data_IF_142965234289
#
_entry.id   IF_142965234289
#
_cell.length_a   1.000
_cell.length_b   1.000
_cell.length_c   1.000
_cell.angle_alpha   90.00
_cell.angle_beta   90.00
_cell.angle_gamma   90.00
#
_symmetry.space_group_name_H-M   'P 1'
#
loop_
_entity.id
_entity.type
_entity.pdbx_description
1 polymer ?
#
# COMPACT_ATOMS: atom_id res chain seq x y z
N UNK A 1 8.13 3.59 -18.67
CA UNK A 1 6.49 2.87 -18.17
C UNK A 1 6.62 2.80 -16.24
N UNK A 2 5.91 3.70 -15.71
CA UNK A 2 5.55 3.48 -14.49
C UNK A 2 5.23 1.83 -14.72
N UNK A 3 5.39 1.11 -13.29
CA UNK A 3 4.82 -0.27 -12.81
C UNK A 3 3.60 0.30 -11.68
N UNK A 4 2.69 -0.82 -11.69
CA UNK A 4 1.86 -0.53 -10.48
C UNK A 4 1.95 -1.82 -9.82
N UNK A 5 1.62 -1.41 -8.33
CA UNK A 5 1.80 -2.33 -7.24
C UNK A 5 0.79 -2.38 -6.01
N UNK A 6 0.32 -3.47 -5.82
CA UNK A 6 -0.26 -3.69 -4.74
C UNK A 6 0.54 -4.09 -3.03
N UNK A 7 0.49 -2.93 -2.02
CA UNK A 7 1.35 -3.34 -1.62
C UNK A 7 1.08 -3.44 -0.16
N UNK A 8 0.91 -4.50 1.00
CA UNK A 8 0.41 -4.76 2.36
C UNK A 8 1.05 -3.89 3.43
N UNK A 9 0.41 -3.19 4.22
CA UNK A 9 0.86 -2.68 5.41
C UNK A 9 0.13 -3.33 6.58
N UNK A 10 0.75 -3.42 7.24
CA UNK A 10 0.71 -4.32 8.61
C UNK A 10 1.10 -5.97 8.05
N UNK A 11 0.40 -7.06 8.99
CA UNK A 11 0.29 -8.38 8.99
C UNK A 11 -0.94 -9.21 9.79
N UNK A 12 -0.93 -10.39 9.35
CA UNK A 12 -1.84 -10.93 10.46
C UNK A 12 -2.31 -10.76 11.93
N UNK A 13 -0.44 -10.79 12.81
CA UNK A 13 -0.26 -10.52 13.88
C UNK A 13 -0.36 -9.16 14.55
N UNK A 14 -0.36 -8.13 13.47
CA UNK A 14 0.00 -6.83 13.98
C UNK A 14 -0.44 -6.04 12.76
N UNK A 15 -2.17 -6.02 12.44
CA UNK A 15 -2.78 -5.53 11.82
C UNK A 15 -2.70 -3.98 12.03
N UNK A 16 -3.23 -2.82 10.66
CA UNK A 16 -2.78 -1.44 10.89
C UNK A 16 -3.99 -0.71 12.16
N UNK A 17 -3.76 -0.40 13.11
CA UNK A 17 -5.05 0.20 13.96
C UNK A 17 -5.79 0.95 13.28
N UNK A 18 -7.36 1.42 14.22
CA UNK A 18 -8.04 2.23 13.37
C UNK A 18 -7.76 3.35 13.00
N UNK A 19 -7.02 4.12 14.54
CA UNK A 19 -6.26 5.09 14.61
C UNK A 19 -4.71 5.42 14.11
N UNK A 20 -4.57 4.10 13.52
CA UNK A 20 -3.08 4.27 13.00
C UNK A 20 -2.62 5.76 12.05
N UNK A 21 -2.94 6.66 12.15
CA UNK A 21 -2.68 7.58 11.15
C UNK A 21 -2.28 8.90 12.17
N UNK A 22 -2.74 8.46 13.39
CA UNK A 22 -1.99 9.53 14.51
C UNK A 22 -0.38 8.82 15.12
N UNK A 23 -0.57 7.52 15.17
CA UNK A 23 0.80 6.98 15.94
C UNK A 23 1.53 6.73 14.94
N UNK A 24 1.41 6.08 13.41
CA UNK A 24 2.29 5.48 12.21
C UNK A 24 1.74 6.34 10.97
N UNK A 25 2.33 7.79 11.30
CA UNK A 25 2.41 8.38 10.02
C UNK A 25 3.34 8.40 9.32
N UNK A 26 4.49 7.64 9.55
CA UNK A 26 5.85 8.07 9.19
C UNK A 26 5.01 6.58 7.71
N UNK A 27 4.44 5.84 7.86
CA UNK A 27 4.03 4.86 6.63
C UNK A 27 3.48 5.66 5.40
N UNK A 28 2.98 7.20 5.58
CA UNK A 28 2.48 8.46 4.31
C UNK A 28 3.67 8.30 3.97
N UNK A 29 5.51 8.06 3.96
CA UNK A 29 6.26 8.51 3.44
C UNK A 29 7.47 7.32 3.56
N UNK A 30 7.66 6.44 3.96
CA UNK A 30 8.27 5.56 3.80
C UNK A 30 7.21 3.85 3.91
N UNK A 31 7.72 3.12 2.89
CA UNK A 31 6.84 1.53 3.27
C UNK A 31 8.17 0.61 3.23
N UNK A 32 8.05 -0.79 4.42
CA UNK A 32 9.10 -1.23 4.26
C UNK A 32 8.44 -2.88 4.03
N UNK A 33 9.63 -3.78 3.51
CA UNK A 33 9.61 -4.66 2.79
C UNK A 33 10.40 -5.66 3.39
N UNK A 34 10.38 -7.18 2.99
CA UNK A 34 10.97 -8.43 3.74
C UNK A 34 12.55 -8.39 2.81
N UNK A 35 12.10 -7.91 1.67
CA UNK A 35 13.17 -8.39 0.39
C UNK A 35 13.34 -6.99 -0.32
N UNK A 36 14.48 -7.13 -0.89
CA UNK A 36 14.96 -5.98 -2.08
C UNK A 36 13.40 -6.30 -2.92
N UNK A 37 12.77 -5.49 -3.30
CA UNK A 37 11.63 -5.49 -3.75
C UNK A 37 11.79 -4.78 -5.36
N UNK A 38 11.38 -4.91 -6.33
CA UNK A 38 11.32 -4.89 -7.88
C UNK A 38 10.65 -3.58 -7.79
N UNK A 39 10.06 -2.63 -7.14
CA UNK A 39 9.84 -1.00 -7.52
C UNK A 39 10.69 -0.32 -7.23
N UNK A 40 10.60 0.59 -9.03
CA UNK A 40 11.29 1.66 -8.84
C UNK A 40 10.96 3.21 -9.11
N UNK A 41 11.58 3.92 -8.93
CA UNK A 41 11.40 5.59 -8.98
C UNK A 41 9.69 5.53 -9.86
N UNK A 42 9.36 6.49 -9.66
CA UNK A 42 7.61 6.63 -10.27
C UNK A 42 6.85 5.85 -10.36
N UNK A 43 7.04 4.16 -10.03
CA UNK A 43 5.97 3.38 -9.40
C UNK A 43 5.06 3.68 -9.16
N UNK A 44 3.86 3.26 -9.01
CA UNK A 44 2.96 3.76 -8.13
C UNK A 44 2.35 2.63 -7.60
N UNK A 45 1.90 2.64 -6.48
CA UNK A 45 1.37 1.91 -5.27
C UNK A 45 0.18 2.01 -4.59
N UNK A 46 -0.91 1.29 -4.50
CA UNK A 46 -2.24 1.18 -4.06
C UNK A 46 -2.04 0.62 -2.58
N UNK A 47 -1.82 1.25 -1.45
CA UNK A 47 -1.63 0.11 0.04
C UNK A 47 -3.24 -0.28 0.56
N UNK A 48 -2.58 -1.51 1.03
CA UNK A 48 -3.21 -2.13 1.04
C UNK A 48 -3.10 -2.85 2.43
N UNK A 49 -4.84 -2.66 3.23
CA UNK A 49 -4.92 -2.66 4.91
C UNK A 49 -4.82 -4.24 5.40
N UNK A 50 -4.09 -4.84 5.62
CA UNK A 50 -3.67 -6.59 6.22
C UNK A 50 -5.01 -6.70 7.17
N UNK A 51 -5.42 -7.88 7.25
CA UNK A 51 -6.48 -7.97 7.71
C UNK A 51 -8.06 -7.25 7.70
N UNK A 52 -7.58 -6.12 7.61
CA UNK A 52 -9.08 -5.19 6.98
C UNK A 52 -9.05 -5.68 5.40
N UNK A 53 -8.16 -6.20 4.43
CA UNK A 53 -8.98 -6.57 3.23
C UNK A 53 -8.99 -5.07 2.50
N UNK A 54 -8.64 -3.76 2.96
CA UNK A 54 -9.17 -2.70 1.82
C UNK A 54 -7.76 -1.86 1.33
N UNK A 55 -8.29 -1.22 0.41
CA UNK A 55 -7.32 -0.15 0.28
C UNK A 55 -7.59 1.33 0.49
N UNK A 56 -6.53 1.94 1.26
CA UNK A 56 -7.04 3.27 1.76
C UNK A 56 -5.91 4.21 1.39
N UNK A 57 -5.05 4.12 0.35
CA UNK A 57 -3.99 5.08 0.28
C UNK A 57 -3.32 4.54 -1.20
N UNK A 58 -3.35 5.46 -2.30
CA UNK A 58 -2.20 6.12 -3.66
C UNK A 58 -1.12 6.72 -2.82
N UNK A 59 0.00 6.20 -3.58
CA UNK A 59 1.62 6.93 -3.34
C UNK A 59 2.03 6.13 -4.70
N UNK A 60 3.25 7.03 -5.03
CA UNK A 60 4.13 7.36 -6.03
C UNK A 60 5.78 6.92 -5.15
N UNK A 61 6.36 6.10 -6.18
CA UNK A 61 7.69 5.71 -5.57
C UNK A 61 8.58 6.81 -5.73
N UNK A 62 9.40 7.11 -4.89
CA UNK A 62 10.15 8.34 -5.02
C UNK A 62 11.58 8.16 -4.86
N UNK A 63 11.91 7.23 -4.82
CA UNK A 63 13.35 6.50 -4.53
C UNK A 63 13.72 4.90 -4.92
N UNK A 64 14.73 4.98 -5.12
CA UNK A 64 15.25 2.86 -4.83
C UNK A 64 15.00 2.87 -3.32
N UNK A 65 14.99 1.33 -3.51
CA UNK A 65 15.16 0.61 -2.42
C UNK A 65 16.18 0.67 -1.72
N UNK A 66 16.16 0.66 -0.25
CA UNK A 66 17.28 1.08 0.20
C UNK A 66 17.27 0.29 1.60
N UNK A 67 18.46 -0.16 2.03
CA UNK A 67 18.14 -1.28 3.17
C UNK A 67 18.27 -0.53 4.51
N UNK A 68 17.68 -0.84 5.43
CA UNK A 68 17.78 -0.13 7.02
C UNK A 68 18.28 -1.67 7.78
N UNK A 69 18.25 -0.68 9.29
CA UNK A 69 17.86 -2.12 10.07
C UNK A 69 17.20 -2.30 10.75
N UNK A 70 16.37 -3.17 10.27
CA UNK A 70 14.71 -3.38 10.93
C UNK A 70 14.94 -5.27 10.62
N UNK A 71 13.75 -6.12 12.09
CA UNK A 71 14.10 -6.99 11.84
C UNK A 71 12.76 -7.96 11.38
N UNK A 72 12.19 -7.60 10.78
CA UNK A 72 11.08 -7.87 9.64
C UNK A 72 10.86 -7.24 7.76
N UNK A 73 11.68 -5.64 8.21
CA UNK A 73 11.16 -5.12 7.06
C UNK A 73 12.63 -4.46 6.99
N UNK A 74 13.58 -5.57 6.00
CA UNK A 74 14.81 -4.92 6.41
C UNK A 74 15.29 -3.64 4.83
N UNK A 75 14.21 -3.91 3.97
CA UNK A 75 14.37 -2.47 3.18
C UNK A 75 13.01 -1.65 2.99
N UNK A 76 13.70 -0.39 2.26
CA UNK A 76 12.50 0.41 2.56
C UNK A 76 12.49 1.13 1.46
N UNK A 77 11.46 1.91 0.95
CA UNK A 77 11.03 2.71 -0.05
C UNK A 77 10.79 4.12 0.39
N UNK A 78 11.20 5.35 0.11
CA UNK A 78 10.42 6.56 0.28
C UNK A 78 9.71 6.94 -0.96
N UNK A 79 8.57 7.29 -0.37
CA UNK A 79 7.19 7.32 -1.11
C UNK A 79 6.92 8.65 -0.71
N UNK A 80 5.52 9.08 -1.97
CA UNK A 80 4.79 10.02 -1.58
C UNK A 80 3.50 9.77 -2.16
N UNK A 81 2.87 9.74 -1.03
CA UNK A 81 1.29 9.45 -0.93
C UNK A 81 0.30 10.85 -1.32
N UNK A 82 -0.17 10.79 -2.41
CA UNK A 82 -1.29 10.83 -3.31
C UNK A 82 -2.72 10.95 -3.00
N UNK A 83 -3.20 10.05 -1.95
CA UNK A 83 -4.71 10.30 -1.60
C UNK A 83 -4.84 8.87 -0.43
N UNK A 84 -5.13 9.39 0.26
CA UNK A 84 -5.38 8.72 1.57
C UNK A 84 -6.45 9.00 2.20
N UNK A 85 -7.28 7.39 2.71
CA UNK A 85 -8.44 7.39 3.55
C UNK A 85 -8.14 7.52 4.79
N UNK A 86 -8.05 7.88 5.84
CA UNK A 86 -7.19 7.87 7.16
C UNK A 86 -8.27 6.82 7.72
N UNK A 87 -9.91 6.89 7.37
CA UNK A 87 -10.47 5.74 8.55
C UNK A 87 -10.88 4.31 7.70
N UNK A 88 -10.38 3.13 8.20
CA UNK A 88 -10.25 2.20 7.63
C UNK A 88 -11.35 1.55 7.49
N UNK A 89 -12.41 1.93 8.12
CA UNK A 89 -13.41 1.07 8.09
C UNK A 89 -14.25 1.81 6.78
N UNK A 90 -13.94 3.00 6.13
CA UNK A 90 -14.55 3.91 5.05
C UNK A 90 -13.95 3.71 3.85
N UNK A 91 -12.83 2.93 3.64
CA UNK A 91 -12.17 2.80 2.64
C UNK A 91 -12.32 1.73 1.61
N UNK A 92 -12.63 1.29 0.33
CA UNK A 92 -13.49 0.16 -0.27
C UNK A 92 -12.78 -0.44 -0.31
N UNK A 93 -13.02 -1.92 -0.07
CA UNK A 93 -12.72 -3.38 -0.15
C UNK A 93 -11.78 -3.82 -1.45
N UNK A 94 -10.72 -4.03 -1.20
CA UNK A 94 -9.76 -5.08 -2.37
C UNK A 94 -10.26 -5.44 -3.30
N UNK A 95 -11.66 -6.26 -3.37
CA UNK A 95 -12.45 -6.74 -4.76
C UNK A 95 -12.63 -5.47 -5.52
N UNK A 96 -13.03 -4.01 -4.82
CA UNK A 96 -13.58 -2.89 -5.69
C UNK A 96 -12.84 -2.36 -6.66
N UNK A 97 -11.42 -3.12 -6.33
CA UNK A 97 -10.53 -2.54 -7.42
C UNK A 97 -10.39 -3.57 -8.77
N UNK A 98 -10.82 -5.32 -8.44
CA UNK A 98 -10.80 -5.81 -9.25
C UNK A 98 -9.42 -7.33 -8.74
N UNK A 99 -9.56 -7.05 -7.59
CA UNK A 99 -8.30 -7.93 -7.10
C UNK A 99 -8.95 -8.55 -5.96
N UNK A 100 -8.64 -10.32 -6.00
CA UNK A 100 -9.12 -11.38 -4.77
C UNK A 100 -7.91 -10.91 -3.79
N UNK A 101 -9.16 -10.69 -2.66
CA UNK A 101 -8.06 -10.87 -1.34
C UNK A 101 -7.13 -11.79 -1.28
N UNK A 102 -7.61 -12.79 -1.63
CA UNK A 102 -6.67 -13.68 -1.40
C UNK A 102 -4.74 -13.64 -2.42
N UNK A 103 -5.34 -12.91 -3.09
CA UNK A 103 -3.78 -12.76 -3.64
C UNK A 103 -2.92 -11.79 -3.07
N UNK A 104 -3.16 -11.42 -2.01
CA UNK A 104 -2.53 -10.49 -1.01
C UNK A 104 -2.36 -11.72 0.25
N UNK A 105 -2.60 -13.04 -0.15
CA UNK A 105 -2.25 -13.99 1.18
C UNK A 105 -0.77 -14.26 1.21
N UNK A 106 -0.21 -13.91 2.34
CA UNK A 106 1.17 -14.06 2.70
C UNK A 106 2.27 -13.06 1.43
N UNK A 107 1.47 -12.34 0.84
CA UNK A 107 2.37 -11.18 0.29
C UNK A 107 2.84 -9.77 0.89
N UNK A 108 3.86 -9.63 0.81
CA UNK A 108 4.31 -8.45 0.82
C UNK A 108 3.96 -7.38 -0.43
N UNK A 109 3.49 -7.87 -1.16
CA UNK A 109 3.19 -6.69 -2.73
C UNK A 109 3.09 -7.80 -3.97
N UNK A 110 2.41 -7.46 -4.64
CA UNK A 110 1.63 -7.71 -5.21
C UNK A 110 2.11 -6.79 -7.00
N UNK A 111 2.46 -7.55 -8.03
CA UNK A 111 2.52 -6.50 -9.36
C UNK A 111 0.77 -6.05 -9.85
N UNK A 112 0.25 -5.01 -10.45
CA UNK A 112 -1.06 -5.47 -10.47
C UNK A 112 -1.36 -4.04 -11.87
N UNK A 113 -2.18 -4.53 -12.85
CA UNK A 113 -2.45 -4.03 -13.76
C UNK A 113 -2.76 -2.35 -13.81
N UNK A 114 -2.60 -1.75 -14.95
CA UNK A 114 -2.78 -0.60 -14.77
C UNK A 114 -4.64 -0.63 -14.57
N UNK A 115 -4.90 -0.69 -15.21
CA UNK A 115 -6.82 -1.01 -15.40
C UNK A 115 -7.02 -0.83 -13.60
N UNK A 116 -6.45 -1.57 -13.10
CA UNK A 116 -6.53 -2.05 -11.34
C UNK A 116 -6.31 -1.01 -10.85
N UNK A 117 -4.77 -0.22 -11.25
CA UNK A 117 -4.69 0.64 -10.53
C UNK A 117 -5.59 2.24 -10.55
N UNK A 118 -6.45 1.91 -11.92
CA UNK A 118 -7.15 3.43 -12.26
C UNK A 118 -8.56 3.02 -11.52
N UNK A 119 -9.00 1.71 -11.19
CA UNK A 119 -9.91 1.66 -10.23
C UNK A 119 -9.56 2.23 -8.72
N UNK A 120 -8.11 1.84 -8.43
CA UNK A 120 -7.97 2.23 -6.83
C UNK A 120 -8.31 3.74 -7.05
N UNK A 121 -7.85 4.49 -7.81
CA UNK A 121 -7.75 6.01 -7.88
C UNK A 121 -9.38 5.93 -7.95
N UNK A 122 -10.07 5.63 -8.43
CA UNK A 122 -11.39 6.41 -8.99
C UNK A 122 -11.93 5.94 -6.95
N UNK A 123 -11.94 4.60 -7.01
CA UNK A 123 -12.73 4.47 -5.85
C UNK A 123 -12.47 5.02 -4.41
N UNK A 124 -10.97 5.28 -4.12
CA UNK A 124 -10.96 6.23 -3.32
C UNK A 124 -11.40 7.39 -2.99
N UNK A 125 -11.11 8.03 -4.10
CA UNK A 125 -11.41 9.42 -4.69
C UNK A 125 -12.80 9.48 -4.52
N UNK A 126 -13.70 9.04 -4.75
CA UNK A 126 -14.97 8.82 -4.05
C UNK A 126 -15.15 8.89 -2.74
N UNK A 127 -14.43 8.20 -1.93
CA UNK A 127 -14.66 8.26 -0.82
C UNK A 127 -14.04 9.61 0.10
N UNK A 128 -13.15 10.00 -0.52
CA UNK A 128 -12.46 11.03 0.01
C UNK A 128 -13.61 12.34 -0.26
N UNK A 129 -14.01 12.42 -1.19
CA UNK A 129 -15.09 13.67 -1.03
C UNK A 129 -16.33 13.82 -0.25
#
# INVERSE_FOLDING_TARGET
>A
MPGYWLKAIGHARGPLAEDWIEQRAELLRHTGFPRRPRIAPGDRLVLYASVWRRVFAIAQSVGEPEPREHPRWPWTIAIETLLVIPVLDAAPPVEAIGVAARSMSQQSHISIRREHYERAVEALASVAL
#
